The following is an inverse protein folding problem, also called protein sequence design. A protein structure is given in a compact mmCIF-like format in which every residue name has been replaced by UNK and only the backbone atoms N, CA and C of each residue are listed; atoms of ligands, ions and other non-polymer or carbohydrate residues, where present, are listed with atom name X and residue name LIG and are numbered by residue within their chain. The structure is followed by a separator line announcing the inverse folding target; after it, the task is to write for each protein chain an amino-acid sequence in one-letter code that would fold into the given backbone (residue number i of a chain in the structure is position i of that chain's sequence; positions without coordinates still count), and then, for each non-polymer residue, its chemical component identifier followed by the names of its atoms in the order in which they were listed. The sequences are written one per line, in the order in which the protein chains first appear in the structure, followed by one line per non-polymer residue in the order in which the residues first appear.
data_IF_531138596698
#
_entry.id   IF_531138596698
#
_cell.length_a   1.000
_cell.length_b   1.000
_cell.length_c   1.000
_cell.angle_alpha   90.00
_cell.angle_beta   90.00
_cell.angle_gamma   90.00
#
_symmetry.space_group_name_H-M   'P 1'
#
loop_
_entity.id
_entity.type
_entity.pdbx_description
1 polymer ?
#
# COMPACT_ATOMS: atom_id res chain seq x y z
N UNK A 1 0.33 -3.78 -14.36
CA UNK A 1 -0.10 -5.25 -14.04
C UNK A 1 -0.54 -5.48 -15.29
N UNK A 2 -0.83 -6.98 -14.69
CA UNK A 2 -0.73 -8.13 -15.52
C UNK A 2 -1.73 -8.10 -16.10
N UNK A 3 -2.22 -8.54 -17.61
CA UNK A 3 -3.43 -8.53 -18.02
C UNK A 3 -5.19 -9.23 -17.07
N UNK A 4 -4.30 -10.31 -17.12
CA UNK A 4 -5.45 -11.26 -16.49
C UNK A 4 -5.96 -10.38 -14.64
N UNK A 5 -5.57 -9.39 -14.97
CA UNK A 5 -5.81 -8.48 -13.09
C UNK A 5 -6.77 -6.95 -13.85
N UNK A 6 -6.55 -6.76 -15.06
CA UNK A 6 -7.09 -5.18 -15.35
C UNK A 6 -8.80 -5.18 -14.68
N UNK A 7 -9.22 -6.00 -15.14
CA UNK A 7 -11.04 -6.55 -14.62
C UNK A 7 -10.91 -6.12 -13.30
N UNK A 8 -10.26 -6.99 -12.41
CA UNK A 8 -10.14 -7.12 -10.86
C UNK A 8 -9.63 -5.69 -10.32
N UNK A 9 -8.59 -4.98 -11.13
CA UNK A 9 -8.79 -3.37 -10.39
C UNK A 9 -9.46 -2.51 -11.20
N UNK A 10 -10.42 -2.60 -12.35
CA UNK A 10 -10.75 -1.28 -12.56
C UNK A 10 -11.71 -0.54 -11.82
N UNK A 11 -11.80 -0.74 -11.03
CA UNK A 11 -12.72 -0.06 -9.67
C UNK A 11 -11.62 1.26 -9.05
N UNK A 12 -10.48 0.77 -9.35
CA UNK A 12 -9.33 1.12 -8.64
C UNK A 12 -8.71 2.18 -9.37
N UNK A 13 -8.55 1.69 -10.87
CA UNK A 13 -7.95 2.37 -11.93
C UNK A 13 -8.96 3.77 -11.99
N UNK A 14 -10.54 3.35 -12.15
CA UNK A 14 -10.74 4.35 -12.26
C UNK A 14 -11.06 5.69 -10.70
N UNK A 15 -11.27 5.25 -9.76
CA UNK A 15 -11.10 6.00 -8.82
C UNK A 15 -9.53 7.05 -8.62
N UNK A 16 -8.21 6.22 -9.48
CA UNK A 16 -7.26 6.71 -9.49
C UNK A 16 -7.16 7.87 -10.89
N UNK A 17 -7.81 7.38 -11.39
CA UNK A 17 -7.82 8.36 -12.67
C UNK A 17 -8.91 9.28 -12.78
N UNK A 18 -9.88 9.33 -11.37
CA UNK A 18 -10.72 10.75 -11.18
C UNK A 18 -9.59 11.29 -10.63
N UNK A 19 -8.93 11.10 -9.57
CA UNK A 19 -8.16 12.01 -8.80
C UNK A 19 -7.00 12.66 -9.80
N UNK A 20 -6.57 11.76 -10.66
CA UNK A 20 -5.58 12.18 -11.44
C UNK A 20 -5.25 11.67 -13.00
N UNK A 21 -5.83 12.28 -13.57
CA UNK A 21 -6.03 11.44 -15.23
C UNK A 21 -4.25 11.72 -15.55
N UNK A 22 -3.76 11.76 -15.14
CA UNK A 22 -2.14 11.67 -16.20
C UNK A 22 -1.41 10.58 -15.31
N UNK A 23 -1.97 9.67 -13.94
CA UNK A 23 -1.25 8.56 -13.99
C UNK A 23 -1.44 7.46 -14.74
N UNK A 24 -0.29 7.17 -15.05
CA UNK A 24 0.52 6.57 -16.15
C UNK A 24 -0.20 4.88 -15.48
N UNK A 25 -1.27 4.36 -16.61
CA UNK A 25 -1.79 2.71 -16.14
C UNK A 25 -0.90 1.56 -17.00
N UNK A 26 0.07 0.85 -16.89
CA UNK A 26 0.55 0.03 -17.86
C UNK A 26 0.10 -1.23 -17.42
N UNK A 27 -0.33 -1.84 -18.77
CA UNK A 27 -0.82 -3.80 -18.91
C UNK A 27 0.59 -4.25 -19.43
N UNK A 28 0.94 -5.53 -19.50
CA UNK A 28 1.57 -6.14 -19.78
C UNK A 28 1.80 -7.54 -19.56
N UNK A 29 2.00 -8.46 -20.03
CA UNK A 29 2.32 -10.06 -19.67
C UNK A 29 3.09 -9.80 -18.70
N UNK A 30 3.17 -11.22 -17.41
CA UNK A 30 3.47 -11.78 -16.27
C UNK A 30 5.10 -11.58 -16.42
N UNK A 31 5.47 -12.28 -17.16
CA UNK A 31 7.06 -12.47 -17.61
C UNK A 31 7.39 -11.02 -17.67
N UNK A 32 7.04 -10.02 -18.33
CA UNK A 32 7.78 -8.66 -18.44
C UNK A 32 7.84 -8.16 -17.20
N UNK A 33 6.31 -8.17 -15.99
CA UNK A 33 6.33 -7.43 -15.15
C UNK A 33 7.37 -7.93 -14.03
N UNK A 34 7.45 -9.30 -13.83
CA UNK A 34 8.12 -9.79 -12.99
C UNK A 34 9.47 -9.20 -13.10
N UNK A 35 10.02 -9.24 -14.57
CA UNK A 35 11.13 -8.95 -15.23
C UNK A 35 11.66 -7.10 -14.14
N UNK A 36 10.49 -6.02 -14.72
CA UNK A 36 10.63 -4.97 -14.10
C UNK A 36 10.93 -5.31 -12.36
N UNK A 37 9.92 -5.85 -11.79
CA UNK A 37 10.68 -5.97 -10.56
C UNK A 37 11.47 -6.85 -9.74
N UNK A 38 11.72 -7.57 -10.55
CA UNK A 38 12.96 -8.22 -10.12
C UNK A 38 12.68 -9.83 -9.36
N UNK A 39 11.52 -10.07 -8.88
CA UNK A 39 11.13 -11.11 -8.02
C UNK A 39 9.71 -11.55 -8.86
N UNK A 40 9.25 -12.56 -8.07
CA UNK A 40 7.96 -13.41 -8.77
C UNK A 40 6.89 -12.20 -8.12
N UNK A 41 5.83 -11.88 -8.94
CA UNK A 41 4.92 -11.18 -8.77
C UNK A 41 3.29 -11.75 -8.52
N UNK A 42 2.97 -12.61 -7.42
CA UNK A 42 2.05 -13.20 -7.32
C UNK A 42 0.58 -12.82 -7.35
N UNK A 43 0.74 -11.52 -7.36
CA UNK A 43 -0.69 -10.78 -7.64
C UNK A 43 -1.22 -9.95 -8.79
N UNK A 44 0.50 -10.14 -9.34
CA UNK A 44 0.08 -9.55 -10.95
C UNK A 44 0.03 -8.28 -11.47
N UNK A 45 -0.07 -7.22 -10.45
CA UNK A 45 -0.32 -6.11 -10.21
C UNK A 45 0.96 -5.23 -9.18
N UNK A 46 1.52 -4.23 -9.74
CA UNK A 46 2.34 -3.54 -8.90
C UNK A 46 1.83 -2.21 -8.72
N UNK A 47 2.05 -0.68 -7.88
CA UNK A 47 2.04 0.56 -8.04
C UNK A 47 3.15 1.15 -7.59
N UNK A 48 3.47 1.90 -8.24
CA UNK A 48 4.77 3.12 -7.49
C UNK A 48 4.03 4.51 -7.01
N UNK A 49 4.12 4.52 -5.60
CA UNK A 49 3.61 5.54 -5.20
C UNK A 49 4.10 6.72 -4.56
N UNK A 50 4.26 8.12 -4.35
CA UNK A 50 4.55 9.08 -3.65
C UNK A 50 4.11 8.53 -2.11
N UNK A 51 5.48 8.66 -1.04
CA UNK A 51 5.02 8.86 0.33
C UNK A 51 4.69 10.19 0.51
N UNK A 52 3.63 9.94 0.94
CA UNK A 52 3.04 11.03 1.88
C UNK A 52 4.01 11.65 3.24
N UNK A 53 4.09 13.17 3.35
CA UNK A 53 4.56 13.79 4.13
C UNK A 53 4.01 13.07 5.45
N UNK A 54 4.92 12.63 6.41
CA UNK A 54 4.04 11.99 7.73
C UNK A 54 4.53 12.79 8.92
N UNK A 55 3.02 13.18 9.32
CA UNK A 55 3.41 13.93 10.62
C UNK A 55 3.91 13.63 11.92
N UNK A 56 4.92 14.34 12.38
CA UNK A 56 5.78 14.43 13.67
C UNK A 56 5.18 13.41 14.93
N UNK A 57 5.97 13.18 15.70
CA UNK A 57 5.41 12.21 16.75
C UNK A 57 4.49 13.01 17.28
N UNK A 58 5.19 14.29 18.15
CA UNK A 58 4.12 14.77 19.00
C UNK A 58 2.51 14.90 18.23
N UNK A 59 2.63 15.52 17.33
CA UNK A 59 1.19 15.43 16.23
C UNK A 59 0.47 14.25 16.32
N UNK A 60 1.17 13.12 16.00
CA UNK A 60 0.26 11.53 16.17
C UNK A 60 -0.05 11.18 17.61
N UNK A 61 0.73 11.77 18.77
CA UNK A 61 0.30 11.53 20.10
C UNK A 61 -0.48 12.19 20.68
N UNK A 62 -0.44 14.07 20.11
CA UNK A 62 -1.71 14.65 20.76
C UNK A 62 -2.60 14.46 19.84
N UNK A 63 -3.02 14.10 18.71
CA UNK A 63 -4.60 13.70 18.24
C UNK A 63 -5.45 13.28 18.70
N UNK A 64 -6.46 13.52 18.41
CA UNK A 64 -7.71 13.11 19.11
C UNK A 64 -7.72 12.87 20.22
N UNK A 65 -7.26 14.14 21.11
CA UNK A 65 -7.19 14.23 22.43
C UNK A 65 -5.99 13.50 23.28
N UNK A 66 -5.18 13.22 22.57
CA UNK A 66 -3.73 12.32 23.10
C UNK A 66 -4.38 10.90 22.86
N UNK A 67 -2.69 10.31 22.95
CA UNK A 67 -2.73 8.89 22.71
C UNK A 67 -2.74 8.13 24.15
N UNK A 68 -3.61 7.22 24.52
CA UNK A 68 -4.00 6.40 25.68
C UNK A 68 -2.96 4.94 25.70
N UNK A 69 -2.71 5.02 24.39
CA UNK A 69 -1.39 3.75 24.21
C UNK A 69 -1.08 4.06 23.15
N UNK A 70 0.38 3.82 22.70
CA UNK A 70 1.22 3.56 22.10
C UNK A 70 2.06 2.56 21.56
N UNK A 71 2.05 2.06 20.06
CA UNK A 71 3.32 0.94 20.10
C UNK A 71 3.97 1.44 18.95
N UNK A 72 5.19 1.21 19.35
CA UNK A 72 6.63 1.63 18.54
C UNK A 72 6.93 0.17 17.92
N UNK A 73 6.64 0.03 16.49
CA UNK A 73 7.08 -1.27 15.91
C UNK A 73 8.71 -0.79 15.01
N UNK A 74 9.53 -2.16 15.31
CA UNK A 74 10.97 -1.67 14.60
C UNK A 74 11.35 -3.04 14.09
N UNK A 75 12.18 -3.02 12.82
CA UNK A 75 11.98 -3.94 12.08
C UNK A 75 11.43 -5.22 11.70
N UNK A 76 10.05 -4.67 12.13
CA UNK A 76 8.99 -5.84 11.33
C UNK A 76 8.61 -5.79 9.47
N UNK A 77 9.81 -6.75 9.19
CA UNK A 77 9.53 -6.66 7.35
C UNK A 77 8.28 -7.38 6.86
N UNK A 78 7.36 -8.78 7.56
CA UNK A 78 6.29 -9.31 7.06
C UNK A 78 5.22 -8.13 8.23
N UNK A 79 4.27 -7.80 6.58
CA UNK A 79 3.19 -7.38 7.16
C UNK A 79 2.24 -7.67 7.53
N UNK A 80 1.90 -9.18 7.85
CA UNK A 80 1.40 -9.94 7.85
C UNK A 80 1.06 -9.86 9.93
N UNK A 81 2.47 -9.85 10.19
CA UNK A 81 2.90 -9.57 11.83
C UNK A 81 2.14 -8.06 12.01
N UNK A 82 2.45 -7.49 11.20
CA UNK A 82 2.02 -5.94 11.49
C UNK A 82 0.31 -5.98 11.72
N UNK A 83 -0.23 -6.32 10.49
CA UNK A 83 -1.71 -6.52 10.93
C UNK A 83 -1.96 -7.44 12.06
N UNK A 84 -1.30 -8.48 12.51
CA UNK A 84 -0.91 -9.46 13.79
C UNK A 84 -1.47 -8.52 14.99
N UNK A 85 -0.33 -7.66 15.09
CA UNK A 85 -0.43 -6.57 16.41
C UNK A 85 -1.50 -5.48 16.76
N UNK A 86 -2.02 -4.72 15.39
CA UNK A 86 -3.12 -4.26 15.25
C UNK A 86 -4.07 -4.84 16.08
N UNK A 87 -4.46 -6.01 15.12
CA UNK A 87 -5.57 -6.35 15.81
C UNK A 87 -5.50 -6.60 17.24
N UNK A 88 -4.31 -7.59 17.99
CA UNK A 88 -4.05 -7.57 19.42
C UNK A 88 -4.22 -5.97 20.39
N UNK A 89 -3.50 -5.14 19.76
CA UNK A 89 -3.82 -3.87 20.43
C UNK A 89 -4.89 -3.56 20.37
N UNK A 90 -6.17 -3.62 19.34
CA UNK A 90 -7.46 -3.17 19.41
C UNK A 90 -8.61 -4.02 19.67
N UNK A 91 -7.65 -4.76 20.79
CA UNK A 91 -8.71 -6.03 21.50
C UNK A 91 -8.81 -5.71 22.92
#
# INVERSE_FOLDING_TARGET
MSEDWVDRMAALIDEVLARDPQTPVFVTDRGTLESIAGFHVHRGALAAMHRPVLPTVDEVLSANGGARLVVALESVVDHTNVGAIFRSVAA
#
